data_IF_511956396055
#
_entry.id   IF_511956396055
#
_cell.length_a   1.000
_cell.length_b   1.000
_cell.length_c   1.000
_cell.angle_alpha   90.00
_cell.angle_beta   90.00
_cell.angle_gamma   90.00
#
_symmetry.space_group_name_H-M   'P 1'
#
loop_
_entity.id
_entity.type
_entity.pdbx_description
1 polymer ?
#
# COMPACT_ATOMS: atom_id res chain seq x y z
N UNK A 1 22.04 3.56 -15.51
CA UNK A 1 21.97 1.45 -15.60
C UNK A 1 21.11 1.94 -17.12
N UNK A 2 22.03 0.64 -18.09
CA UNK A 2 21.72 0.70 -19.70
C UNK A 2 20.05 0.41 -19.88
N UNK A 3 19.62 0.39 -20.60
CA UNK A 3 17.89 0.22 -20.37
C UNK A 3 17.70 -1.33 -20.99
N UNK A 4 18.60 -1.90 -21.63
CA UNK A 4 18.36 -3.51 -21.41
C UNK A 4 19.10 -4.10 -20.56
N UNK A 5 19.73 -3.39 -19.47
CA UNK A 5 20.02 -3.80 -18.07
C UNK A 5 19.24 -3.89 -17.63
N UNK A 6 18.65 -2.78 -17.28
CA UNK A 6 17.10 -2.78 -16.12
C UNK A 6 15.98 -3.18 -16.75
N UNK A 7 15.78 -4.16 -18.00
CA UNK A 7 14.71 -4.92 -18.64
C UNK A 7 15.12 -6.05 -18.11
N UNK A 8 15.99 -6.61 -18.34
CA UNK A 8 16.10 -8.37 -18.02
C UNK A 8 16.32 -8.20 -16.59
N UNK A 9 16.67 -7.15 -15.59
CA UNK A 9 16.49 -7.33 -14.66
C UNK A 9 15.04 -7.23 -13.93
N UNK A 10 14.36 -6.27 -14.34
CA UNK A 10 13.00 -6.40 -14.08
C UNK A 10 12.40 -8.10 -14.32
N UNK A 11 12.23 -8.42 -15.36
CA UNK A 11 11.97 -9.36 -15.66
C UNK A 11 12.71 -10.62 -14.85
N UNK A 12 13.78 -10.72 -14.63
CA UNK A 12 14.38 -12.15 -13.75
C UNK A 12 14.10 -11.63 -11.91
N UNK A 13 13.81 -10.62 -11.35
CA UNK A 13 13.28 -10.24 -10.20
C UNK A 13 11.75 -10.44 -10.02
N UNK A 14 10.47 -10.10 -11.23
CA UNK A 14 9.22 -10.26 -11.18
C UNK A 14 9.12 -12.15 -11.00
N UNK A 15 10.05 -12.40 -11.89
CA UNK A 15 9.73 -14.16 -12.02
C UNK A 15 10.18 -14.43 -10.84
N UNK A 16 11.15 -14.28 -10.14
CA UNK A 16 11.72 -15.03 -8.78
C UNK A 16 10.42 -14.31 -7.95
N UNK A 17 10.63 -13.22 -7.67
CA UNK A 17 9.49 -12.52 -6.46
C UNK A 17 8.22 -13.65 -6.86
N UNK A 18 7.40 -13.40 -8.17
CA UNK A 18 6.43 -14.23 -8.04
C UNK A 18 6.53 -16.00 -7.91
N UNK A 19 7.36 -16.80 -7.99
CA UNK A 19 7.78 -17.56 -7.15
C UNK A 19 7.75 -17.77 -6.09
N UNK A 20 8.69 -17.22 -5.05
CA UNK A 20 8.55 -16.77 -4.18
C UNK A 20 7.14 -16.71 -3.15
N UNK A 21 6.22 -15.74 -3.76
CA UNK A 21 4.86 -15.57 -3.24
C UNK A 21 3.79 -16.40 -3.73
N UNK A 22 3.98 -17.15 -4.86
CA UNK A 22 3.55 -19.02 -4.79
C UNK A 22 3.39 -19.85 -4.30
N UNK A 23 4.92 -19.68 -3.46
CA UNK A 23 5.22 -21.12 -2.13
C UNK A 23 5.12 -20.04 -0.97
N UNK A 24 5.30 -19.13 -0.70
CA UNK A 24 4.96 -18.81 1.17
C UNK A 24 3.41 -18.12 0.78
N UNK A 25 2.56 -17.86 -0.34
CA UNK A 25 1.34 -17.03 -0.29
C UNK A 25 0.71 -16.38 1.08
N UNK A 26 1.83 -15.02 1.35
CA UNK A 26 1.08 -14.02 2.37
C UNK A 26 0.21 -13.65 1.82
N UNK A 27 -0.60 -12.96 2.89
CA UNK A 27 -1.41 -12.12 2.76
C UNK A 27 -1.18 -10.48 2.65
N UNK A 28 -1.30 -9.63 1.44
CA UNK A 28 -0.99 -8.77 0.66
C UNK A 28 -1.87 -7.80 1.42
N UNK A 29 -1.39 -6.23 1.84
CA UNK A 29 -1.88 -5.37 1.64
C UNK A 29 -1.38 -4.45 0.98
N UNK A 30 -2.05 -4.14 -0.40
CA UNK A 30 -1.40 -2.54 -0.98
C UNK A 30 -1.88 -1.35 0.02
N UNK A 31 -1.13 -0.39 -0.55
CA UNK A 31 -1.30 1.15 -0.17
C UNK A 31 -0.82 2.05 -1.47
N UNK A 32 -1.70 2.83 -1.92
CA UNK A 32 -1.67 3.42 -3.14
C UNK A 32 -2.21 5.22 -2.89
N UNK A 33 -1.78 5.83 -3.84
CA UNK A 33 -2.40 7.14 -3.98
C UNK A 33 -1.32 8.28 -3.93
N UNK A 34 -1.33 9.26 -4.20
CA UNK A 34 -0.56 10.45 -4.58
C UNK A 34 0.46 11.19 -2.86
N UNK A 35 -0.53 11.42 -1.81
CA UNK A 35 0.14 11.19 -1.12
C UNK A 35 -0.02 10.42 0.18
N UNK A 36 0.89 10.78 1.38
CA UNK A 36 0.74 10.20 3.00
C UNK A 36 0.24 8.40 2.85
N UNK A 37 0.95 7.86 2.07
CA UNK A 37 1.15 6.02 1.33
C UNK A 37 1.96 5.68 2.84
N UNK A 38 3.13 6.18 3.36
CA UNK A 38 4.14 5.65 4.19
C UNK A 38 3.49 5.86 5.55
N UNK A 39 2.54 6.84 5.97
CA UNK A 39 2.00 6.82 7.16
C UNK A 39 1.04 5.57 7.32
N UNK A 40 0.19 4.88 6.18
CA UNK A 40 -0.75 4.35 6.33
C UNK A 40 0.19 2.73 6.49
N UNK A 41 1.35 2.64 5.72
CA UNK A 41 1.78 1.48 5.77
C UNK A 41 2.51 1.27 7.52
N UNK A 42 3.10 2.57 7.56
CA UNK A 42 3.77 2.11 8.86
C UNK A 42 2.76 1.84 10.51
N UNK A 43 1.49 2.62 10.32
CA UNK A 43 0.49 2.09 10.97
C UNK A 43 -0.47 0.94 10.60
N UNK A 44 -0.53 0.22 9.93
CA UNK A 44 -0.80 -1.24 9.61
C UNK A 44 0.05 -1.87 9.82
N UNK A 45 1.98 -1.87 9.47
CA UNK A 45 2.86 -2.76 9.71
C UNK A 45 2.35 -2.46 11.82
N UNK A 46 2.62 -1.76 12.24
CA UNK A 46 1.99 -1.51 13.53
C UNK A 46 1.10 -2.17 14.24
N UNK A 47 -0.29 -2.21 14.04
CA UNK A 47 -1.24 -2.85 14.05
C UNK A 47 -1.40 -4.29 14.10
N UNK A 48 -0.52 -4.80 12.60
CA UNK A 48 -0.36 -6.10 12.53
C UNK A 48 0.81 -6.80 13.24
N UNK A 49 1.61 -6.25 13.89
CA UNK A 49 2.56 -6.38 14.51
C UNK A 49 2.23 -6.30 15.92
N UNK A 50 1.40 -5.93 16.76
CA UNK A 50 0.38 -5.84 18.12
C UNK A 50 -0.38 -6.99 18.32
N UNK A 51 -0.33 -7.53 17.04
CA UNK A 51 -1.48 -8.62 16.49
C UNK A 51 -0.88 -10.13 16.66
N UNK A 52 0.71 -10.16 16.98
CA UNK A 52 1.73 -10.94 16.76
C UNK A 52 1.91 -11.73 15.11
N UNK A 53 1.87 -10.83 14.34
CA UNK A 53 1.64 -11.02 12.79
C UNK A 53 3.06 -11.15 12.49
N UNK A 54 3.61 -12.13 11.77
CA UNK A 54 4.80 -11.63 10.92
C UNK A 54 4.86 -10.42 10.04
N UNK A 55 5.29 -9.38 10.23
CA UNK A 55 5.12 -8.48 8.61
C UNK A 55 6.36 -8.10 8.12
N UNK A 56 6.26 -7.78 6.68
CA UNK A 56 7.49 -6.73 6.02
C UNK A 56 6.56 -5.81 5.32
N UNK A 57 7.33 -5.02 5.29
CA UNK A 57 7.11 -3.22 4.37
C UNK A 57 7.97 -2.93 3.49
N UNK A 58 8.03 -2.37 2.86
CA UNK A 58 8.64 -1.86 1.75
C UNK A 58 9.94 -0.64 2.64
N UNK A 59 11.25 -1.24 2.79
CA UNK A 59 12.05 -0.30 2.55
C UNK A 59 12.16 1.15 1.62
N UNK A 60 12.30 2.49 2.31
CA UNK A 60 12.17 3.32 1.75
C UNK A 60 11.25 4.13 0.84
N UNK A 61 11.67 4.06 -0.80
CA UNK A 61 10.57 4.60 -1.42
C UNK A 61 10.76 3.50 -2.90
N UNK A 62 10.95 2.08 -2.41
CA UNK A 62 11.07 0.37 -3.07
C UNK A 62 9.33 0.35 -3.44
N UNK A 63 8.92 1.17 -4.65
CA UNK A 63 7.47 0.70 -4.53
C UNK A 63 7.24 0.70 -6.03
N UNK A 64 8.17 0.46 -6.90
CA UNK A 64 8.09 0.79 -8.17
C UNK A 64 8.61 -0.64 -9.06
N UNK A 65 8.96 -1.00 -10.57
CA UNK A 65 9.17 -1.99 -11.20
C UNK A 65 9.79 -2.74 -10.45
N UNK A 66 11.48 -2.44 -10.08
CA UNK A 66 12.50 -3.13 -9.50
C UNK A 66 12.57 -2.71 -8.22
N UNK A 67 12.14 -1.69 -7.53
CA UNK A 67 12.11 -1.58 -5.95
C UNK A 67 11.03 -2.63 -5.21
N UNK A 68 9.85 -2.93 -6.00
CA UNK A 68 8.74 -3.71 -5.22
C UNK A 68 9.34 -5.09 -5.04
N UNK A 69 10.02 -5.84 -6.29
CA UNK A 69 10.77 -6.84 -6.17
C UNK A 69 11.34 -7.22 -4.43
N UNK A 70 12.15 -6.56 -4.91
CA UNK A 70 13.81 -6.12 -3.59
C UNK A 70 12.70 -6.32 -2.30
N UNK A 71 12.20 -5.10 -1.87
CA UNK A 71 11.00 -5.05 -1.30
C UNK A 71 10.50 -6.07 -0.61
N UNK A 72 9.92 -6.84 -1.19
CA UNK A 72 9.15 -8.37 -1.19
C UNK A 72 10.03 -9.30 -0.68
N UNK A 73 11.44 -9.18 -1.24
CA UNK A 73 12.58 -9.96 -0.90
C UNK A 73 13.15 -9.69 0.04
N UNK A 74 13.08 -8.61 0.56
CA UNK A 74 13.77 -8.10 1.50
C UNK A 74 15.84 -7.95 1.45
N UNK A 75 15.58 -7.78 -0.12
CA UNK A 75 17.08 -7.69 -0.17
C UNK A 75 17.33 -5.92 -0.91
N UNK A 76 18.24 -5.70 -0.81
CA UNK A 76 19.30 -3.84 -1.00
C UNK A 76 18.93 -3.78 -2.98
N UNK A 77 18.89 -2.32 -2.79
CA UNK A 77 19.21 -2.05 -4.40
C UNK A 77 21.04 -2.52 -4.61
N UNK A 78 21.50 -2.97 -5.57
CA UNK A 78 22.65 -2.61 -6.28
C UNK A 78 22.45 -1.38 -7.00
N UNK A 79 21.42 -0.21 -6.86
CA UNK A 79 21.56 1.58 -7.24
C UNK A 79 22.69 1.35 -8.59
N UNK A 80 22.75 2.52 -8.41
CA UNK A 80 24.39 2.42 -10.31
C UNK A 80 24.92 1.93 -10.44
N UNK A 81 25.21 0.71 -9.46
CA UNK A 81 26.66 -0.56 -9.56
C UNK A 81 26.14 -1.50 -10.14
N UNK A 82 26.67 -2.11 -11.63
CA UNK A 82 26.45 -3.04 -11.81
C UNK A 82 26.78 -4.36 -11.08
N UNK A 83 28.23 -4.19 -10.78
CA UNK A 83 28.92 -5.22 -9.57
C UNK A 83 28.02 -5.43 -8.17
N UNK A 84 27.45 -4.71 -8.29
CA UNK A 84 26.64 -4.88 -6.83
C UNK A 84 25.38 -5.64 -7.29
N UNK A 85 25.00 -5.41 -8.55
CA UNK A 85 23.80 -6.58 -8.56
C UNK A 85 24.08 -7.92 -8.50
N UNK A 86 25.49 -8.40 -9.02
CA UNK A 86 25.65 -9.88 -9.17
C UNK A 86 25.37 -11.11 -7.70
N UNK A 87 25.07 -10.37 -6.30
CA UNK A 87 25.07 -10.89 -5.20
C UNK A 87 23.60 -10.42 -4.84
N UNK A 88 22.63 -9.49 -5.55
CA UNK A 88 21.78 -9.16 -5.42
C UNK A 88 20.87 -9.94 -6.07
N UNK A 89 21.24 -10.46 -7.38
CA UNK A 89 20.76 -11.60 -7.85
C UNK A 89 20.77 -13.35 -7.29
N UNK A 90 21.84 -13.43 -6.89
CA UNK A 90 21.83 -14.13 -5.88
C UNK A 90 20.93 -14.93 -4.89
N UNK A 91 20.89 -13.35 -3.88
CA UNK A 91 20.33 -13.56 -2.73
C UNK A 91 18.25 -13.45 -3.33
N UNK A 92 18.24 -12.82 -4.54
CA UNK A 92 17.19 -13.19 -4.92
C UNK A 92 16.62 -14.93 -5.30
N UNK A 93 17.54 -15.29 -5.87
CA UNK A 93 17.44 -16.83 -5.97
C UNK A 93 16.99 -17.77 -4.70
N UNK A 94 18.32 -17.27 -3.54
CA UNK A 94 17.82 -17.81 -2.28
C UNK A 94 16.91 -17.79 -1.68
N UNK A 95 15.97 -16.17 -1.45
CA UNK A 95 14.88 -15.77 -1.09
C UNK A 95 13.64 -17.22 -1.30
N UNK A 96 13.81 -17.87 -2.68
CA UNK A 96 13.19 -19.03 -2.74
C UNK A 96 12.46 -20.30 -1.90
N UNK A 97 14.10 -20.21 -0.81
CA UNK A 97 13.76 -21.92 0.04
C UNK A 97 14.05 -20.65 1.62
N UNK A 98 13.51 -19.36 1.81
CA UNK A 98 13.63 -18.91 3.04
C UNK A 98 12.35 -19.67 3.80
N UNK A 99 12.97 -19.96 5.03
CA UNK A 99 12.32 -20.49 6.21
C UNK A 99 11.40 -19.64 6.64
N UNK A 100 11.44 -18.54 6.92
CA UNK A 100 11.11 -17.35 7.70
C UNK A 100 10.10 -16.54 6.83
N UNK A 101 9.48 -17.13 6.31
CA UNK A 101 8.82 -15.99 5.12
C UNK A 101 8.05 -14.94 6.15
N UNK A 102 7.61 -13.79 5.93
CA UNK A 102 6.58 -13.52 6.63
C UNK A 102 5.04 -13.33 6.16
N UNK A 103 4.19 -13.57 6.91
CA UNK A 103 2.73 -14.18 6.88
C UNK A 103 1.81 -12.74 5.95
N UNK A 104 2.41 -11.44 6.54
CA UNK A 104 1.95 -10.36 5.97
C UNK A 104 2.65 -9.65 4.76
N UNK A 105 2.16 -9.29 3.73
CA UNK A 105 3.25 -7.79 3.36
C UNK A 105 2.71 -6.53 3.21
N UNK A 106 2.74 -5.49 3.54
CA UNK A 106 2.05 -4.60 3.79
C UNK A 106 2.81 -3.49 2.73
N UNK A 107 2.56 -3.30 1.23
CA UNK A 107 3.34 -3.49 0.32
C UNK A 107 2.65 -1.53 -0.39
N UNK A 108 3.85 -0.26 -0.32
CA UNK A 108 3.58 0.65 -0.88
C UNK A 108 3.36 0.50 -2.25
N UNK A 109 2.53 0.94 -3.57
CA UNK A 109 2.52 0.76 -4.77
C UNK A 109 2.64 2.47 -5.59
N UNK A 110 3.99 2.42 -5.94
CA UNK A 110 3.72 3.93 -6.69
C UNK A 110 3.83 3.64 -8.56
N UNK A 111 2.84 4.64 -8.57
CA UNK A 111 2.17 4.95 -9.68
C UNK A 111 2.88 6.67 -10.34
N UNK A 112 3.37 6.43 -11.48
CA UNK A 112 3.74 8.08 -12.55
C UNK A 112 3.37 7.89 -13.88
N UNK A 113 3.23 6.58 -14.57
CA UNK A 113 2.87 6.71 -15.64
C UNK A 113 1.68 5.49 -16.02
N UNK A 114 1.49 5.90 -17.32
CA UNK A 114 0.46 4.95 -17.33
C UNK A 114 1.22 3.68 -17.68
N UNK A 115 0.45 2.41 -16.87
CA UNK A 115 0.36 0.68 -17.24
C UNK A 115 1.78 0.47 -16.13
N UNK A 116 1.71 1.49 -14.98
CA UNK A 116 2.44 0.96 -13.88
C UNK A 116 1.74 0.06 -13.33
N UNK A 117 0.61 0.55 -12.57
CA UNK A 117 -0.03 -0.05 -11.32
C UNK A 117 -0.73 -1.71 -12.15
N UNK A 118 -0.75 -1.42 -13.44
CA UNK A 118 -0.67 -3.18 -14.27
C UNK A 118 0.29 -4.05 -13.99
N UNK A 119 1.30 -3.20 -14.03
CA UNK A 119 3.31 -3.75 -14.12
C UNK A 119 3.31 -4.35 -12.32
N UNK A 120 2.97 -3.56 -11.69
CA UNK A 120 3.07 -3.83 -10.27
C UNK A 120 1.84 -5.23 -9.75
N UNK A 121 1.06 -5.29 -10.36
CA UNK A 121 -0.09 -6.01 -9.71
C UNK A 121 0.16 -7.34 -11.06
N UNK A 122 1.35 -7.43 -11.94
CA UNK A 122 1.78 -8.58 -12.23
C UNK A 122 2.58 -9.30 -11.95
N UNK A 123 3.19 -8.33 -10.49
CA UNK A 123 3.93 -8.92 -9.60
C UNK A 123 2.88 -9.75 -8.84
N UNK A 124 2.39 -8.70 -8.06
CA UNK A 124 1.49 -8.81 -6.58
C UNK A 124 -0.13 -8.51 -6.68
N UNK A 125 -0.67 -9.46 -6.32
CA UNK A 125 -2.48 -9.09 -6.18
C UNK A 125 -2.85 -9.32 -5.00
N UNK A 126 -2.88 -8.20 -4.81
CA UNK A 126 -3.57 -7.71 -3.15
C UNK A 126 -4.76 -8.08 -2.83
N UNK A 127 -5.03 -8.55 -1.43
CA UNK A 127 -6.46 -8.95 -0.58
C UNK A 127 -6.72 -7.74 -0.44
N UNK A 128 -6.17 -6.78 0.44
CA UNK A 128 -6.47 -5.43 0.62
C UNK A 128 -6.06 -4.14 -0.13
N UNK A 129 -6.88 -3.51 -1.01
CA UNK A 129 -5.97 -2.63 -1.24
C UNK A 129 -6.87 -1.10 -0.84
N UNK A 130 -6.06 -0.21 -0.31
CA UNK A 130 -5.95 1.34 0.40
C UNK A 130 -5.85 1.82 -0.49
N UNK A 131 -6.54 3.18 -1.25
CA UNK A 131 -6.42 4.07 -1.32
C UNK A 131 -6.32 4.93 -0.90
N UNK A 132 -5.27 6.00 -0.82
CA UNK A 132 -5.41 7.30 0.33
C UNK A 132 -5.92 8.60 -0.21
N UNK A 133 -5.44 9.09 -1.27
CA UNK A 133 -5.80 10.73 -1.29
C UNK A 133 -4.81 10.54 -2.73
N UNK A 134 -5.60 11.23 -3.85
CA UNK A 134 -5.45 11.18 -5.45
C UNK A 134 -5.46 13.18 -5.44
N UNK A 135 -4.17 13.28 -5.39
CA UNK A 135 -4.09 14.86 -5.62
C UNK A 135 -3.33 14.98 -7.00
N UNK A 136 -3.10 15.80 -7.40
CA UNK A 136 -2.29 16.24 -8.73
C UNK A 136 -1.03 17.31 -8.17
N UNK A 137 -0.15 16.50 -7.90
CA UNK A 137 1.43 17.18 -7.33
C UNK A 137 2.16 18.56 -8.30
N UNK A 138 1.44 18.33 -9.62
CA UNK A 138 2.29 18.85 -10.30
C UNK A 138 1.33 19.54 -11.51
N UNK A 139 1.07 20.56 -12.04
CA UNK A 139 0.34 21.20 -12.74
C UNK A 139 0.99 21.01 -14.27
N UNK A 140 0.70 19.82 -14.97
CA UNK A 140 1.16 19.59 -16.49
C UNK A 140 0.25 18.62 -17.01
N UNK A 141 -0.91 19.51 -17.25
CA UNK A 141 -2.14 19.09 -18.48
C UNK A 141 -3.02 17.95 -17.84
N UNK A 142 -4.70 17.97 -18.31
CA UNK A 142 -5.48 17.42 -17.62
C UNK A 142 -5.25 15.98 -18.56
N UNK A 143 -4.37 15.96 -19.41
CA UNK A 143 -4.06 14.30 -19.85
C UNK A 143 -3.28 13.54 -18.63
N UNK A 144 -2.53 14.23 -17.98
CA UNK A 144 -1.96 13.91 -16.70
C UNK A 144 -2.89 12.89 -15.42
N UNK A 145 -3.93 13.66 -15.21
CA UNK A 145 -4.41 13.36 -14.12
C UNK A 145 -5.72 12.28 -14.94
N UNK A 146 -6.16 11.93 -16.15
CA UNK A 146 -7.29 10.69 -16.56
C UNK A 146 -5.85 9.77 -16.89
N UNK A 147 -4.57 9.69 -16.90
CA UNK A 147 -3.73 9.18 -16.87
C UNK A 147 -3.47 8.50 -15.72
N UNK A 148 -3.45 8.94 -14.64
CA UNK A 148 -3.34 8.98 -13.17
C UNK A 148 -4.38 8.52 -12.53
N UNK A 149 -5.63 8.33 -13.04
CA UNK A 149 -7.08 8.10 -12.76
C UNK A 149 -6.81 6.61 -13.57
N UNK A 150 -6.84 6.26 -14.34
CA UNK A 150 -6.68 5.51 -14.64
C UNK A 150 -5.92 4.01 -14.31
N UNK A 151 -4.80 4.00 -13.66
CA UNK A 151 -3.58 3.81 -12.68
C UNK A 151 -4.56 3.47 -11.72
N UNK A 152 -5.57 3.68 -10.91
CA UNK A 152 -5.75 4.21 -9.21
C UNK A 152 -7.57 3.26 -10.40
N UNK A 153 -8.15 3.34 -10.95
CA UNK A 153 -8.96 2.62 -11.22
C UNK A 153 -8.96 0.87 -12.06
N UNK A 154 -7.90 0.82 -12.11
CA UNK A 154 -7.37 -0.53 -12.64
C UNK A 154 -7.11 -1.20 -11.38
N UNK A 155 -6.43 -0.26 -10.64
CA UNK A 155 -6.67 -0.78 -8.87
C UNK A 155 -7.68 -1.51 -8.44
N UNK A 156 -8.39 -0.88 -8.66
CA UNK A 156 -9.88 -0.86 -7.43
C UNK A 156 -10.47 -1.97 -8.52
N UNK A 157 -10.40 -2.30 -9.98
CA UNK A 157 -11.01 -3.59 -10.88
C UNK A 157 -10.00 -4.40 -10.25
N UNK A 158 -9.25 -4.63 -9.78
CA UNK A 158 -8.22 -5.75 -9.96
C UNK A 158 -8.00 -6.34 -8.85
N UNK A 159 -8.17 -6.11 -7.61
CA UNK A 159 -7.99 -6.57 -6.13
C UNK A 159 -8.58 -8.09 -5.95
N UNK A 160 -7.61 -8.75 -5.33
CA UNK A 160 -8.00 -9.92 -5.17
C UNK A 160 -9.68 -10.65 -4.42
N UNK A 161 -10.03 -11.58 -5.67
CA UNK A 161 -11.54 -12.05 -5.36
C UNK A 161 -11.58 -12.42 -4.06
N UNK A 162 -12.84 -12.37 -3.42
CA UNK A 162 -12.61 -12.44 -1.51
C UNK A 162 -12.02 -11.48 -0.68
N UNK A 163 -11.12 -10.54 -1.43
CA UNK A 163 -10.39 -8.78 -0.89
C UNK A 163 -11.71 -7.98 -0.50
N UNK A 164 -10.52 -6.94 -0.15
CA UNK A 164 -11.35 -5.68 0.16
C UNK A 164 -10.77 -4.23 -0.39
N UNK A 165 -11.55 -3.13 -0.71
CA UNK A 165 -11.01 -2.25 -1.01
C UNK A 165 -11.27 -1.22 0.11
N UNK A 166 -10.36 -0.44 0.70
CA UNK A 166 -10.26 0.53 1.46
C UNK A 166 -10.35 1.55 1.05
N UNK A 167 -11.05 2.98 1.01
CA UNK A 167 -11.05 4.15 0.40
C UNK A 167 -11.34 5.55 0.88
N UNK A 168 -10.29 6.69 1.12
CA UNK A 168 -10.83 7.32 1.64
C UNK A 168 -11.80 8.40 0.83
N UNK A 169 -12.80 8.63 1.82
CA UNK A 169 -14.17 9.15 1.90
C UNK A 169 -14.21 10.72 0.74
N UNK A 170 -12.78 11.49 1.98
CA UNK A 170 -13.27 12.84 2.14
C UNK A 170 -12.32 13.46 0.71
N UNK A 171 -11.90 12.35 -0.19
CA UNK A 171 -11.09 12.83 -1.36
C UNK A 171 -12.19 12.00 -2.42
N UNK A 172 -13.03 13.17 -3.34
CA UNK A 172 -13.74 12.70 -4.35
C UNK A 172 -13.12 11.51 -5.30
N UNK A 173 -12.66 11.96 -5.65
CA UNK A 173 -11.85 11.40 -6.80
C UNK A 173 -11.17 9.44 -6.55
N UNK A 174 -11.00 9.39 -5.35
CA UNK A 174 -10.96 8.10 -4.29
C UNK A 174 -12.19 7.82 -4.00
N UNK A 175 -12.92 8.40 -3.56
CA UNK A 175 -14.56 8.29 -3.25
C UNK A 175 -15.19 7.22 -4.59
N UNK A 176 -14.98 7.84 -5.63
CA UNK A 176 -15.66 7.20 -6.56
C UNK A 176 -15.03 6.27 -7.17
N UNK A 177 -13.75 5.70 -6.91
CA UNK A 177 -13.45 4.49 -7.16
C UNK A 177 -14.55 3.60 -6.83
N UNK A 178 -15.64 3.33 -5.90
CA UNK A 178 -16.11 2.54 -5.75
C UNK A 178 -17.17 1.40 -6.89
N UNK A 179 -17.62 2.26 -7.84
CA UNK A 179 -18.18 2.48 -9.21
C UNK A 179 -17.18 1.33 -10.21
N UNK A 180 -15.81 0.95 -9.42
CA UNK A 180 -15.24 -0.15 -10.77
C UNK A 180 -14.98 -0.78 -9.70
N UNK A 181 -14.84 -1.35 -8.45
CA UNK A 181 -14.92 -2.13 -7.49
C UNK A 181 -15.52 -3.48 -7.85
N UNK A 182 -14.60 -4.88 -7.51
CA UNK A 182 -15.17 -5.85 -7.79
C UNK A 182 -15.25 -6.73 -6.77
N UNK A 183 -15.07 -5.74 -5.33
CA UNK A 183 -15.02 -6.28 -3.96
C UNK A 183 -15.64 -5.44 -3.29
N UNK A 184 -16.20 -5.91 -1.73
CA UNK A 184 -17.31 -5.22 -0.81
C UNK A 184 -16.03 -4.10 -0.56
N UNK A 185 -16.58 -2.72 -0.63
CA UNK A 185 -15.58 -1.67 -0.22
C UNK A 185 -16.00 -0.99 0.90
N UNK A 186 -14.83 -0.76 1.60
CA UNK A 186 -15.12 0.29 3.19
C UNK A 186 -14.40 1.34 2.43
N UNK A 187 -15.38 2.60 3.50
CA UNK A 187 -14.69 3.96 3.59
C UNK A 187 -13.81 4.59 5.19
N UNK A 188 -13.11 5.44 4.77
CA UNK A 188 -12.36 5.95 5.95
C UNK A 188 -12.56 7.33 5.47
N UNK A 189 -12.71 8.47 6.67
CA UNK A 189 -12.39 9.78 6.52
C UNK A 189 -13.43 10.31 7.53
N UNK A 190 -13.72 11.83 7.14
CA UNK A 190 -14.20 12.52 8.08
C UNK A 190 -15.99 12.38 8.24
N UNK A 191 -16.60 13.24 9.31
CA UNK A 191 -18.32 11.90 9.87
C UNK A 191 -19.09 12.15 8.28
N UNK A 192 -19.77 10.73 7.74
CA UNK A 192 -20.65 11.20 7.38
C UNK A 192 -21.13 9.88 7.21
N UNK A 193 -22.83 9.56 7.09
CA UNK A 193 -23.63 8.25 7.07
C UNK A 193 -22.88 7.36 6.50
N UNK A 194 -22.20 7.20 5.02
CA UNK A 194 -21.66 6.45 4.68
C UNK A 194 -19.65 6.08 4.60
N UNK A 195 -19.50 6.85 5.55
CA UNK A 195 -18.02 6.30 6.40
C UNK A 195 -18.61 5.24 7.03
N UNK A 196 -17.33 4.14 7.03
CA UNK A 196 -17.80 3.21 8.22
C UNK A 196 -16.58 3.02 9.21
N UNK A 197 -15.25 3.76 8.44
CA UNK A 197 -13.77 3.94 9.76
C UNK A 197 -14.27 5.96 9.92
N UNK A 198 -15.45 6.55 11.07
CA UNK A 198 -15.73 7.45 10.51
C UNK A 198 -15.00 8.01 12.19
N UNK A 199 -14.57 9.34 11.37
CA UNK A 199 -13.71 10.56 12.65
C UNK A 199 -14.49 11.48 12.80
N UNK A 200 -14.83 11.62 13.82
CA UNK A 200 -15.92 12.13 15.01
C UNK A 200 -15.10 13.70 15.26
N UNK A 201 -13.91 13.64 16.39
CA UNK A 201 -13.12 14.45 15.98
C UNK A 201 -11.59 14.10 16.18
N UNK A 202 -11.04 15.17 15.99
CA UNK A 202 -9.52 15.36 15.98
C UNK A 202 -9.16 16.69 16.29
N UNK A 203 -8.27 16.55 18.24
CA UNK A 203 -8.10 17.55 18.73
C UNK A 203 -6.87 17.80 18.87
N UNK A 204 -6.18 18.97 19.04
CA UNK A 204 -4.97 19.11 19.25
C UNK A 204 -5.03 19.41 20.78
N UNK A 205 -3.66 18.39 20.78
CA UNK A 205 -3.05 18.37 22.13
C UNK A 205 -1.47 18.78 22.24
N UNK A 206 -1.33 19.32 23.46
CA UNK A 206 0.51 19.81 23.43
C UNK A 206 1.64 18.99 22.63
N UNK A 207 1.48 17.67 22.63
CA UNK A 207 2.51 17.21 22.02
C UNK A 207 2.08 16.21 20.87
N UNK A 208 0.36 16.60 20.16
CA UNK A 208 -0.06 15.60 19.04
C UNK A 208 -1.34 15.92 18.78
N UNK A 209 -2.23 14.32 18.63
CA UNK A 209 -3.45 15.06 18.38
C UNK A 209 -4.27 13.54 19.36
N UNK A 210 -5.55 13.87 19.56
CA UNK A 210 -6.56 12.80 19.95
C UNK A 210 -7.53 13.03 19.36
N UNK A 211 -7.93 11.65 18.85
CA UNK A 211 -8.65 11.20 17.67
C UNK A 211 -10.38 10.17 18.22
N UNK A 212 -11.16 10.57 17.91
CA UNK A 212 -12.24 10.40 18.67
C UNK A 212 -12.64 9.51 17.19
N UNK A 213 -12.79 8.37 16.74
CA UNK A 213 -13.55 7.69 15.71
C UNK A 213 -14.34 6.25 16.09
N UNK A 214 -15.55 5.94 15.27
CA UNK A 214 -16.38 5.09 15.13
C UNK A 214 -15.95 3.94 13.94
N UNK A 215 -15.90 2.86 14.53
CA UNK A 215 -16.04 1.61 13.72
C UNK A 215 -16.63 0.57 14.05
N UNK A 216 -17.72 0.19 12.88
CA UNK A 216 -18.57 -0.69 13.38
C UNK A 216 -19.34 -0.54 14.85
N UNK A 217 -20.09 0.33 15.29
CA UNK A 217 -20.77 0.95 16.34
C UNK A 217 -19.53 1.03 18.10
N UNK A 218 -18.29 0.95 17.70
CA UNK A 218 -17.63 1.02 18.56
C UNK A 218 -16.84 2.19 18.44
N UNK A 219 -17.31 3.14 19.80
CA UNK A 219 -16.60 4.44 19.43
C UNK A 219 -15.04 4.10 20.23
N UNK A 220 -14.11 4.47 19.90
CA UNK A 220 -12.89 4.95 19.96
C UNK A 220 -12.48 5.86 20.22
N UNK A 221 -11.28 6.20 20.89
CA UNK A 221 -10.23 6.98 21.55
C UNK A 221 -9.24 6.88 21.71
N UNK A 222 -8.23 7.39 20.72
CA UNK A 222 -6.39 7.15 20.38
C UNK A 222 -5.66 8.31 20.68
N UNK A 223 -4.86 8.62 21.83
CA UNK A 223 -3.81 9.89 21.39
C UNK A 223 -2.98 9.40 20.40
N UNK A 224 -2.13 10.34 19.37
CA UNK A 224 -1.18 10.32 18.36
C UNK A 224 -0.44 11.05 19.17
N UNK A 225 0.97 11.43 19.19
CA UNK A 225 2.08 12.14 19.66
C UNK A 225 2.64 12.62 17.91
N UNK A 226 1.84 12.85 17.32
CA UNK A 226 1.78 13.30 15.95
C UNK A 226 1.02 14.45 15.71
N UNK A 227 1.39 15.72 14.95
CA UNK A 227 0.12 16.38 14.42
C UNK A 227 -0.40 15.80 12.83
N UNK A 228 -1.56 16.31 12.49
CA UNK A 228 -2.11 16.56 11.34
C UNK A 228 -2.81 15.04 11.13
N UNK A 229 -3.96 15.70 10.16
CA UNK A 229 -4.96 14.71 9.83
C UNK A 229 -4.61 13.40 9.24
N UNK A 230 -3.52 13.42 8.41
CA UNK A 230 -3.03 12.07 8.09
C UNK A 230 -2.86 11.02 9.04
N UNK A 231 -2.63 11.70 9.86
CA UNK A 231 -2.25 10.55 11.23
C UNK A 231 -3.43 9.85 11.29
N UNK A 232 -4.52 10.58 11.87
CA UNK A 232 -5.94 10.10 12.16
C UNK A 232 -6.50 9.14 11.48
N UNK A 233 -5.87 9.63 10.21
CA UNK A 233 -6.88 8.23 8.71
C UNK A 233 -5.83 7.61 8.86
N UNK A 234 -4.65 7.26 8.90
CA UNK A 234 -3.97 5.96 9.25
C UNK A 234 -3.98 5.21 10.51
N UNK A 235 -4.75 5.81 11.47
CA UNK A 235 -4.81 4.84 12.77
C UNK A 235 -6.60 4.11 12.18
N UNK A 236 -7.21 4.84 12.10
CA UNK A 236 -8.64 4.80 11.53
C UNK A 236 -8.43 3.60 10.63
N UNK A 237 -7.67 3.19 9.67
CA UNK A 237 -7.68 2.40 8.46
C UNK A 237 -6.67 1.24 9.70
N UNK A 238 -5.59 1.92 9.73
CA UNK A 238 -5.28 0.23 10.83
C UNK A 238 -6.18 -0.41 11.94
N UNK A 239 -7.08 0.39 12.68
CA UNK A 239 -8.45 -0.55 13.03
C UNK A 239 -9.30 -1.07 12.25
N UNK A 240 -9.63 -0.53 11.17
CA UNK A 240 -10.27 -1.11 10.34
C UNK A 240 -9.95 -2.93 10.01
N UNK A 241 -8.36 -2.51 10.01
CA UNK A 241 -7.17 -3.83 9.59
C UNK A 241 -7.36 -4.48 10.67
N UNK A 242 -6.93 -4.26 11.65
CA UNK A 242 -7.24 -4.96 13.15
C UNK A 242 -8.64 -5.91 12.96
N UNK A 243 -9.84 -5.34 12.97
CA UNK A 243 -11.17 -5.40 13.58
C UNK A 243 -11.73 -6.85 12.51
N UNK A 244 -10.99 -6.18 11.17
CA UNK A 244 -11.66 -6.86 9.61
C UNK A 244 -11.04 -8.53 9.73
N UNK A 245 -9.98 -8.75 10.42
CA UNK A 245 -8.95 -9.97 10.87
C UNK A 245 -8.47 -10.10 9.33
N UNK A 246 -7.96 -8.51 8.71
CA UNK A 246 -7.54 -8.50 7.53
C UNK A 246 -5.95 -9.76 7.59
#
# INVERSE_FOLDING_TARGET
>A
MKKIFKIILQYYLKFITKLVLLIHRPTVIAISGSVNKSFFRDEIKKVLAEQGKTVRANPKNFNTEIGLPLAILNIESGYNSYRRWLPVLASAAKAIFQKNFPTYLVLELGVAQRGDMRYLFSIVKPQVAIVTEITQRYIESFSGMDKLMGEYIYLAKNVKKGGKLILNWDNEKVRRLKKYAKVPVLYFGTDSKEVDGRIEEIKKEIDGIMVKFNYKDRQNEIKINRFGAHHAKAVVVGQIVKVENI
#
